data_IF_190748015379
#
_entry.id   IF_190748015379
#
_cell.length_a   1.000
_cell.length_b   1.000
_cell.length_c   1.000
_cell.angle_alpha   90.00
_cell.angle_beta   90.00
_cell.angle_gamma   90.00
#
_symmetry.space_group_name_H-M   'P 1'
#
loop_
_entity.id
_entity.type
_entity.pdbx_description
1 polymer ?
#
# COMPACT_ATOMS: atom_id res chain seq x y z
N UNK A 1 -17.04 4.57 -3.77
CA UNK A 1 -17.26 6.31 -2.84
C UNK A 1 -16.48 6.10 -1.66
N UNK A 2 -15.65 7.56 -1.31
CA UNK A 2 -14.60 7.35 -0.30
C UNK A 2 -15.46 7.88 0.65
N UNK A 3 -14.83 7.44 1.53
CA UNK A 3 -15.19 8.44 2.86
C UNK A 3 -14.50 9.49 3.67
N UNK A 4 -15.56 10.45 3.32
CA UNK A 4 -15.07 12.06 3.79
C UNK A 4 -15.32 12.59 5.22
N UNK A 5 -14.10 13.26 5.29
CA UNK A 5 -14.06 13.86 6.98
C UNK A 5 -13.68 15.10 6.96
N UNK A 6 -13.75 15.78 7.90
CA UNK A 6 -13.34 17.36 8.16
C UNK A 6 -12.33 17.53 8.90
N UNK A 7 -11.75 16.84 10.18
CA UNK A 7 -10.91 16.32 10.48
C UNK A 7 -10.55 15.14 10.96
N UNK A 8 -9.14 14.66 10.90
CA UNK A 8 -8.59 13.21 11.69
C UNK A 8 -9.28 13.44 12.85
N UNK A 9 -9.50 14.07 13.87
CA UNK A 9 -10.08 13.16 14.78
C UNK A 9 -11.40 12.83 15.03
N UNK A 10 -12.20 12.99 13.54
CA UNK A 10 -13.56 12.46 13.22
C UNK A 10 -13.03 10.45 13.19
N UNK A 11 -11.83 9.78 12.97
CA UNK A 11 -11.25 9.01 12.96
C UNK A 11 -11.62 8.22 14.40
N UNK A 12 -11.62 8.77 15.37
CA UNK A 12 -11.83 8.31 16.89
C UNK A 12 -13.14 7.31 16.95
N UNK A 13 -14.40 8.17 16.22
CA UNK A 13 -15.34 7.75 16.75
C UNK A 13 -15.67 6.80 15.51
N UNK A 14 -14.82 6.19 14.45
CA UNK A 14 -15.63 5.07 13.54
C UNK A 14 -15.20 4.05 13.83
N UNK A 15 -14.31 3.58 14.90
CA UNK A 15 -14.22 2.39 15.57
C UNK A 15 -13.47 1.54 13.97
N UNK A 16 -13.36 -0.01 14.16
CA UNK A 16 -13.08 -0.48 13.20
C UNK A 16 -13.96 -0.84 11.77
N UNK A 17 -14.21 -0.15 10.68
CA UNK A 17 -14.52 0.20 9.55
C UNK A 17 -13.88 -0.25 8.08
N UNK A 18 -14.47 -0.68 6.97
CA UNK A 18 -14.14 -1.02 5.90
C UNK A 18 -14.29 0.46 5.56
N UNK A 19 -12.91 0.63 4.82
CA UNK A 19 -13.06 2.39 4.07
C UNK A 19 -13.27 2.15 2.47
N UNK A 20 -12.92 1.15 1.78
CA UNK A 20 -13.33 0.98 0.92
C UNK A 20 -11.76 0.05 -0.14
N UNK A 21 -12.28 0.22 -1.44
CA UNK A 21 -11.38 -0.09 -2.11
C UNK A 21 -10.42 0.49 -3.43
N UNK A 22 -9.38 0.48 -3.36
CA UNK A 22 -8.92 1.73 -4.28
C UNK A 22 -9.10 0.77 -5.87
N UNK A 23 -8.76 1.71 -6.61
CA UNK A 23 -8.74 1.73 -8.61
C UNK A 23 -7.74 0.28 -8.84
N UNK A 24 -8.02 -0.32 -9.57
CA UNK A 24 -6.42 -1.14 -9.91
C UNK A 24 -5.56 -0.58 -10.95
N UNK A 25 -4.53 -0.53 -10.29
CA UNK A 25 -2.93 -0.08 -10.45
C UNK A 25 -2.26 -0.61 -11.67
N UNK A 26 -1.59 -0.75 -13.04
CA UNK A 26 -0.68 -1.74 -13.46
C UNK A 26 0.50 -1.17 -12.62
N UNK A 27 1.06 -2.28 -12.50
CA UNK A 27 2.96 -2.11 -12.39
C UNK A 27 3.93 -1.92 -13.22
N UNK A 28 4.42 -1.19 -13.95
CA UNK A 28 5.17 -1.52 -15.25
C UNK A 28 6.39 -1.86 -15.20
N UNK A 29 7.06 -2.53 -15.90
CA UNK A 29 9.17 -3.22 -15.56
C UNK A 29 9.37 -1.18 -15.42
N UNK A 30 8.83 0.08 -16.36
CA UNK A 30 9.88 1.36 -16.13
C UNK A 30 9.87 1.42 -14.56
N UNK A 31 8.59 1.83 -14.00
CA UNK A 31 8.00 2.03 -12.28
C UNK A 31 9.28 1.10 -11.62
N UNK A 32 9.23 -0.26 -11.94
CA UNK A 32 9.87 -0.96 -11.17
C UNK A 32 11.40 -0.83 -11.19
N UNK A 33 12.53 -0.05 -12.51
CA UNK A 33 13.56 0.23 -12.86
C UNK A 33 14.05 1.28 -11.65
N UNK A 34 12.99 2.43 -12.43
CA UNK A 34 13.00 3.41 -11.40
C UNK A 34 12.93 3.54 -9.90
N UNK A 35 12.41 2.49 -9.54
CA UNK A 35 12.12 1.29 -7.97
C UNK A 35 13.84 1.30 -7.66
N UNK A 36 14.52 0.17 -8.34
CA UNK A 36 15.70 -0.29 -8.16
C UNK A 36 16.34 0.68 -8.06
N UNK A 37 16.78 1.82 -8.67
CA UNK A 37 17.62 2.79 -9.56
C UNK A 37 17.19 3.92 -7.99
N UNK A 38 16.39 3.98 -7.33
CA UNK A 38 16.42 4.78 -6.51
C UNK A 38 17.03 4.30 -5.10
N UNK A 39 16.37 2.91 -4.76
CA UNK A 39 16.64 2.23 -4.04
C UNK A 39 18.38 1.44 -3.75
N UNK A 40 18.64 1.51 -5.15
CA UNK A 40 20.16 0.36 -4.91
C UNK A 40 19.35 -1.06 -5.26
N UNK A 41 18.26 -1.41 -4.97
CA UNK A 41 17.77 -2.81 -5.11
C UNK A 41 17.60 -3.37 -6.43
N UNK A 42 18.90 -3.61 -7.20
CA UNK A 42 18.76 -3.90 -8.58
C UNK A 42 18.98 -5.79 -9.01
N UNK A 43 18.79 -6.26 -8.03
CA UNK A 43 18.45 -7.98 -8.35
C UNK A 43 17.71 -8.02 -9.88
N UNK A 44 18.37 -9.27 -9.99
CA UNK A 44 18.04 -9.86 -11.72
C UNK A 44 16.62 -9.87 -11.68
N UNK A 45 15.72 -10.62 -10.84
CA UNK A 45 14.26 -11.28 -10.35
C UNK A 45 13.59 -9.93 -10.71
N UNK A 46 13.95 -8.34 -11.04
CA UNK A 46 12.95 -7.43 -10.83
C UNK A 46 13.60 -6.41 -11.74
N UNK A 47 14.56 -6.74 -12.55
CA UNK A 47 15.29 -5.84 -13.82
C UNK A 47 15.70 -6.13 -14.80
N UNK A 48 16.00 -7.92 -15.12
CA UNK A 48 16.17 -8.67 -16.21
C UNK A 48 15.25 -9.29 -17.16
N UNK A 49 14.63 -8.87 -17.78
CA UNK A 49 13.53 -9.40 -17.98
C UNK A 49 13.58 -10.92 -18.54
N UNK A 50 15.09 -11.01 -19.69
CA UNK A 50 15.05 -12.02 -20.27
C UNK A 50 15.58 -13.53 -19.41
N UNK A 51 16.81 -12.88 -18.85
CA UNK A 51 17.09 -13.46 -16.85
C UNK A 51 15.71 -14.33 -16.71
N UNK A 52 14.90 -13.40 -16.15
CA UNK A 52 13.74 -13.55 -15.42
C UNK A 52 12.91 -14.68 -16.22
N UNK A 53 12.56 -14.87 -17.37
CA UNK A 53 11.41 -15.42 -18.19
C UNK A 53 11.99 -16.80 -17.91
N UNK A 54 13.65 -17.64 -17.84
CA UNK A 54 14.27 -18.73 -17.39
C UNK A 54 14.48 -18.96 -15.96
N UNK A 55 13.83 -18.05 -15.14
CA UNK A 55 13.77 -17.74 -13.63
C UNK A 55 12.41 -18.87 -13.01
N UNK A 56 12.38 -19.05 -11.72
CA UNK A 56 11.58 -19.41 -11.20
C UNK A 56 9.99 -18.53 -11.37
N UNK A 57 10.04 -17.69 -11.69
CA UNK A 57 8.60 -16.85 -11.31
C UNK A 57 8.20 -16.78 -13.27
N UNK A 58 9.52 -16.86 -13.95
CA UNK A 58 8.49 -16.80 -15.86
C UNK A 58 8.84 -15.68 -16.35
N UNK A 59 8.99 -14.56 -15.16
CA UNK A 59 9.01 -12.96 -15.92
C UNK A 59 9.62 -12.40 -14.50
N UNK A 60 9.70 -10.98 -14.40
CA UNK A 60 9.97 -9.83 -13.70
C UNK A 60 8.85 -10.19 -12.48
N UNK A 61 9.42 -9.70 -11.69
CA UNK A 61 8.25 -10.07 -10.64
C UNK A 61 8.90 -7.93 -9.78
N UNK A 62 7.60 -7.48 -9.10
CA UNK A 62 7.77 -6.49 -8.89
C UNK A 62 8.68 -6.50 -7.11
N UNK A 63 9.46 -5.54 -6.75
CA UNK A 63 9.77 -5.52 -5.60
C UNK A 63 8.61 -5.89 -4.30
N UNK A 64 8.55 -6.32 -3.23
CA UNK A 64 7.77 -6.48 -2.10
C UNK A 64 7.82 -4.57 -1.78
N UNK A 65 8.73 -4.02 -1.65
CA UNK A 65 8.59 -2.66 -0.98
C UNK A 65 7.89 -1.78 -1.64
N UNK A 66 8.38 -2.05 -3.31
CA UNK A 66 7.65 -1.44 -4.02
C UNK A 66 5.69 -1.49 -3.96
N UNK A 67 5.65 -2.45 -3.78
CA UNK A 67 4.18 -2.92 -4.07
C UNK A 67 3.60 -2.64 -2.20
N UNK A 68 4.38 -2.36 -0.86
CA UNK A 68 3.83 -2.05 0.23
C UNK A 68 3.80 -0.79 0.25
N UNK A 69 4.50 0.35 -1.11
CA UNK A 69 4.37 1.88 -0.94
C UNK A 69 3.62 2.48 -1.81
N UNK A 70 2.34 1.62 -1.90
CA UNK A 70 1.55 1.98 -2.57
C UNK A 70 0.43 2.24 -1.80
N UNK A 71 0.67 1.52 -0.60
CA UNK A 71 -0.30 1.99 0.29
C UNK A 71 -1.13 3.54 0.45
N UNK A 72 -0.46 4.13 0.45
CA UNK A 72 -0.74 6.07 0.66
C UNK A 72 -1.61 6.02 -0.66
N UNK A 73 -1.14 5.80 -1.29
CA UNK A 73 -2.19 6.34 -3.10
C UNK A 73 -3.47 5.63 -3.09
N UNK A 74 -3.63 3.80 -1.95
CA UNK A 74 -4.58 3.19 -1.95
C UNK A 74 -5.68 3.46 -0.82
N UNK A 75 -4.79 4.49 -0.04
CA UNK A 75 -5.55 4.93 1.34
C UNK A 75 -6.35 6.11 0.44
N UNK A 76 -5.64 7.21 0.12
CA UNK A 76 -5.97 8.65 -0.80
C UNK A 76 -7.19 8.45 -1.38
N UNK A 77 -7.37 7.48 -2.27
CA UNK A 77 -8.53 6.78 -3.12
C UNK A 77 -9.78 6.63 -2.37
N UNK A 78 -9.78 6.03 -1.13
CA UNK A 78 -10.81 5.82 -0.30
C UNK A 78 -11.20 6.72 1.08
N UNK A 79 -10.33 7.67 1.70
CA UNK A 79 -10.19 8.41 2.41
C UNK A 79 -9.72 9.70 2.16
N UNK A 80 -10.93 10.78 2.22
CA UNK A 80 -10.50 12.06 2.22
C UNK A 80 -10.75 12.39 3.73
N UNK A 81 -9.53 13.37 4.32
CA UNK A 81 -10.00 14.04 5.26
C UNK A 81 -9.29 15.93 4.75
N UNK A 82 -10.43 16.24 4.74
CA UNK A 82 -10.26 18.08 4.58
C UNK A 82 -9.21 18.93 5.00
N UNK A 83 -8.67 18.82 6.05
CA UNK A 83 -8.02 19.42 7.29
C UNK A 83 -6.88 18.88 8.10
N UNK A 84 -5.53 18.57 7.59
CA UNK A 84 -4.49 18.51 8.63
C UNK A 84 -3.13 19.10 7.97
N UNK A 85 -2.29 19.63 9.11
CA UNK A 85 -0.59 19.87 8.39
C UNK A 85 -0.36 18.80 7.58
N UNK A 86 -0.22 17.86 8.30
CA UNK A 86 0.91 16.75 7.74
C UNK A 86 -0.08 15.50 7.99
N UNK A 87 0.54 14.69 7.10
CA UNK A 87 0.22 13.06 7.88
C UNK A 87 1.75 12.12 7.19
N UNK A 88 2.18 11.73 8.36
CA UNK A 88 3.64 10.92 8.31
C UNK A 88 3.62 9.42 8.46
N UNK A 89 3.83 8.71 7.37
CA UNK A 89 4.22 7.24 7.54
C UNK A 89 4.90 6.83 8.50
N UNK A 90 4.44 7.09 10.10
CA UNK A 90 4.93 6.30 11.30
C UNK A 90 5.20 5.23 11.22
N UNK A 91 4.95 3.84 10.50
CA UNK A 91 5.33 2.93 10.71
C UNK A 91 4.35 1.14 10.20
N UNK A 92 5.14 0.11 10.38
CA UNK A 92 4.26 -0.87 9.19
C UNK A 92 4.54 -2.38 10.65
N UNK A 93 2.93 -2.72 10.63
CA UNK A 93 3.01 -3.67 11.15
C UNK A 93 2.32 -4.89 10.63
N UNK A 94 2.96 -6.52 10.91
CA UNK A 94 2.30 -7.22 9.96
C UNK A 94 2.35 -7.84 8.45
N UNK A 95 3.54 -7.02 8.25
CA UNK A 95 4.07 -6.84 6.52
C UNK A 95 4.32 -8.32 6.49
N UNK A 96 3.41 -9.05 5.19
CA UNK A 96 3.94 -10.00 4.36
C UNK A 96 3.76 -10.08 2.82
N UNK A 97 4.62 -10.42 2.16
CA UNK A 97 4.35 -10.95 0.83
C UNK A 97 3.89 -12.34 0.33
N UNK A 98 2.88 -12.55 0.60
CA UNK A 98 2.18 -13.96 0.39
C UNK A 98 3.08 -14.74 -1.35
N UNK A 99 2.36 -14.16 -1.97
CA UNK A 99 2.65 -14.36 -3.52
C UNK A 99 3.11 -13.25 -4.20
N UNK A 100 4.49 -13.42 -5.10
CA UNK A 100 4.86 -12.71 -5.99
C UNK A 100 3.67 -11.94 -7.11
N UNK A 101 4.16 -10.56 -7.51
CA UNK A 101 3.15 -9.58 -8.42
C UNK A 101 4.36 -9.33 -9.33
N UNK A 102 3.52 -9.53 -10.52
CA UNK A 102 4.61 -9.78 -11.67
C UNK A 102 4.20 -8.45 -12.36
N UNK A 103 5.37 -8.04 -13.19
CA UNK A 103 5.45 -6.71 -13.58
C UNK A 103 4.18 -6.86 -14.72
N UNK A 104 4.02 -5.82 -15.11
CA UNK A 104 2.50 -5.91 -15.77
C UNK A 104 1.08 -6.27 -15.26
N UNK A 105 0.86 -6.34 -14.55
CA UNK A 105 -0.27 -7.07 -13.27
C UNK A 105 -0.74 -5.93 -12.52
N UNK A 106 -2.06 -6.06 -12.75
CA UNK A 106 -2.77 -5.05 -11.99
C UNK A 106 -3.13 -5.31 -10.62
N UNK A 107 -2.60 -4.39 -10.16
CA UNK A 107 -2.80 -4.48 -8.21
C UNK A 107 -4.10 -3.50 -7.35
N UNK A 108 -4.35 -4.23 -6.32
CA UNK A 108 -5.77 -2.54 -5.73
C UNK A 108 -5.16 -3.20 -4.58
N UNK A 109 -5.90 -2.03 -3.73
CA UNK A 109 -5.97 -2.01 -1.97
C UNK A 109 -7.10 -2.03 -1.29
N UNK A 110 -7.79 -2.97 -0.51
CA UNK A 110 -8.77 -3.51 -0.14
C UNK A 110 -7.90 -2.90 1.45
N UNK A 111 -8.76 -1.38 2.20
CA UNK A 111 -8.24 -0.72 2.79
C UNK A 111 -9.60 -0.69 4.65
N UNK A 112 -8.98 -1.01 5.58
CA UNK A 112 -9.84 -1.01 6.54
C UNK A 112 -9.11 -0.24 7.79
N UNK A 113 -10.12 1.25 8.13
CA UNK A 113 -9.64 1.18 9.69
C UNK A 113 -9.44 0.41 10.55
N UNK A 114 -8.35 0.03 11.09
CA UNK A 114 -8.32 -0.97 12.51
C UNK A 114 -8.41 -0.23 13.88
N UNK A 115 -7.89 0.83 13.83
CA UNK A 115 -7.81 1.66 15.30
C UNK A 115 -7.33 3.05 15.03
N UNK A 116 -8.07 3.88 15.72
CA UNK A 116 -7.39 5.51 15.98
C UNK A 116 -7.15 5.49 17.25
N UNK A 117 -6.57 6.66 17.85
CA UNK A 117 -6.21 7.11 19.10
C UNK A 117 -5.71 8.16 19.40
N UNK A 118 -5.96 9.62 20.00
CA UNK A 118 -5.78 10.71 20.59
C UNK A 118 -4.06 10.39 20.90
N UNK A 119 -3.08 11.27 20.64
CA UNK A 119 -1.72 11.36 20.82
C UNK A 119 -1.25 12.81 21.81
N UNK A 120 -0.81 12.77 22.20
CA UNK A 120 -0.13 14.30 22.73
C UNK A 120 -0.41 15.50 21.63
N UNK A 121 -0.64 16.81 21.86
CA UNK A 121 -0.63 17.84 20.95
C UNK A 121 -1.47 17.74 20.29
N UNK A 122 -2.89 16.65 20.15
CA UNK A 122 -3.77 16.80 19.50
C UNK A 122 -3.46 15.57 18.05
N UNK A 123 -2.10 14.93 18.13
CA UNK A 123 -1.94 13.93 16.89
C UNK A 123 -2.49 13.16 16.78
N UNK A 124 -3.24 12.63 15.95
CA UNK A 124 -4.35 11.18 15.71
C UNK A 124 -3.58 10.22 14.90
N UNK A 125 -3.26 8.94 15.76
CA UNK A 125 -2.53 7.75 15.02
C UNK A 125 -3.58 6.92 14.47
N UNK A 126 -3.64 6.49 13.49
CA UNK A 126 -4.43 5.49 12.56
C UNK A 126 -3.69 4.53 12.04
N UNK A 127 -4.23 3.29 12.02
CA UNK A 127 -4.12 1.94 12.16
C UNK A 127 -5.11 1.33 11.07
N UNK A 128 -4.58 1.47 9.57
CA UNK A 128 -4.87 0.85 8.35
C UNK A 128 -4.59 -0.62 8.14
N UNK A 129 -5.44 -1.27 8.31
CA UNK A 129 -5.34 -2.94 7.31
C UNK A 129 -5.44 -2.72 5.80
N UNK A 130 -4.53 -3.02 4.89
CA UNK A 130 -4.60 -3.20 3.80
C UNK A 130 -3.69 -4.60 3.17
N UNK A 131 -4.70 -5.14 3.09
CA UNK A 131 -5.03 -6.33 2.06
C UNK A 131 -4.81 -5.87 0.33
N UNK A 132 -3.59 -6.35 -0.28
CA UNK A 132 -3.62 -6.39 -1.98
C UNK A 132 -4.45 -7.29 -2.55
N UNK A 133 -5.12 -6.96 -3.73
CA UNK A 133 -4.83 -8.01 -4.79
C UNK A 133 -4.75 -8.36 -6.04
N UNK A 134 -3.86 -9.04 -6.52
CA UNK A 134 -3.65 -9.02 -7.70
C UNK A 134 -4.71 -9.38 -8.54
N UNK A 135 -5.57 -8.52 -10.05
CA UNK A 135 -6.05 -9.36 -11.37
C UNK A 135 -6.05 -10.37 -11.33
N UNK A 136 -7.13 -11.56 -11.32
CA UNK A 136 -7.60 -12.59 -11.54
C UNK A 136 -6.24 -13.50 -10.49
N UNK A 137 -6.18 -13.33 -9.49
CA UNK A 137 -5.36 -14.30 -8.50
C UNK A 137 -5.83 -13.93 -7.06
N UNK A 138 -5.81 -15.54 -6.94
CA UNK A 138 -6.19 -15.10 -4.99
C UNK A 138 -5.63 -15.19 -3.72
N UNK A 139 -4.33 -15.25 -4.16
CA UNK A 139 -3.23 -14.80 -2.93
C UNK A 139 -2.67 -13.77 -3.18
N UNK A 140 -2.95 -13.14 -2.31
CA UNK A 140 -2.47 -11.38 -1.80
C UNK A 140 -0.98 -11.13 -2.47
N UNK A 141 -0.36 -10.27 -3.07
CA UNK A 141 1.05 -9.60 -3.19
C UNK A 141 1.60 -9.55 -2.02
N UNK A 142 0.79 -9.20 -1.16
CA UNK A 142 1.03 -7.59 0.14
C UNK A 142 -0.30 -7.99 0.96
N UNK A 143 0.17 -7.96 2.05
CA UNK A 143 -0.52 -7.67 3.49
C UNK A 143 -0.34 -6.95 4.34
N UNK A 144 -0.68 -5.59 5.16
CA UNK A 144 0.23 -4.91 5.89
C UNK A 144 -1.11 -4.27 6.66
N UNK A 145 -0.31 -3.44 7.91
CA UNK A 145 -1.12 -3.09 8.62
C UNK A 145 -0.47 -1.52 8.75
N UNK A 146 -0.66 -0.49 7.86
CA UNK A 146 -0.17 0.93 8.12
C UNK A 146 -0.60 1.77 8.94
N UNK A 147 0.60 2.44 9.57
CA UNK A 147 0.63 3.48 10.70
C UNK A 147 0.66 4.85 10.16
N UNK A 148 -0.12 5.81 10.28
CA UNK A 148 0.00 7.11 10.22
C UNK A 148 -0.35 7.60 11.32
N UNK A 149 0.37 9.01 11.47
CA UNK A 149 0.10 10.34 12.51
C UNK A 149 -0.09 11.18 11.28
N UNK A 150 -1.40 12.12 11.55
CA UNK A 150 -2.14 13.49 10.99
C UNK A 150 -1.99 14.13 12.47
N UNK A 151 -1.20 15.38 11.61
CA UNK A 151 -0.64 16.69 12.50
C UNK A 151 -1.31 17.63 12.31
#
# INVERSE_FOLDING_TARGET
>A
MSTRLATPQELLSLGRVELGTSSWVQITQEQVNEFADATGDRQWIHTDAERAKAGPFGGTIVHGYLTLALAPAFLDEVLEIASYDAVLNYGVNKVRFPAPLHVGARVRGHVTLLSAKLRDKGTVEATYGIKYETEGKDRPPCAAESVYLYQ
#
